data_IF_475438495580
#
_entry.id   IF_475438495580
#
_cell.length_a   1.000
_cell.length_b   1.000
_cell.length_c   1.000
_cell.angle_alpha   90.00
_cell.angle_beta   90.00
_cell.angle_gamma   90.00
#
_symmetry.space_group_name_H-M   'P 1'
#
loop_
_entity.id
_entity.type
_entity.pdbx_description
1 polymer ?
#
# COMPACT_ATOMS: atom_id res chain seq x y z
N UNK A 1 66.11 52.30 -26.66
CA UNK A 1 66.15 50.72 -27.17
C UNK A 1 66.70 50.35 -25.51
N UNK A 2 66.66 50.37 -23.85
CA UNK A 2 66.43 49.49 -22.81
C UNK A 2 65.52 48.83 -22.42
N UNK A 3 64.47 49.31 -23.16
CA UNK A 3 63.07 48.89 -22.80
C UNK A 3 62.44 48.21 -23.61
N UNK A 4 63.10 47.96 -24.57
CA UNK A 4 62.62 46.73 -25.56
C UNK A 4 62.95 45.66 -25.26
N UNK A 5 64.37 45.64 -24.82
CA UNK A 5 65.05 44.43 -24.39
C UNK A 5 64.25 43.53 -23.38
N UNK A 6 64.52 44.62 -22.57
CA UNK A 6 63.54 43.99 -21.21
C UNK A 6 61.96 44.34 -21.69
N UNK A 7 61.69 44.29 -22.11
CA UNK A 7 59.88 43.83 -22.39
C UNK A 7 60.21 42.87 -23.11
N UNK A 8 61.02 42.07 -24.23
CA UNK A 8 61.39 41.53 -25.17
C UNK A 8 61.77 40.29 -23.67
N UNK A 9 62.16 39.94 -22.77
CA UNK A 9 63.30 39.51 -21.64
C UNK A 9 61.58 39.05 -20.61
N UNK A 10 60.96 39.67 -20.18
CA UNK A 10 59.83 39.68 -19.17
C UNK A 10 58.98 38.91 -20.62
N UNK A 11 58.94 38.94 -21.76
CA UNK A 11 57.62 38.38 -22.77
C UNK A 11 58.09 36.88 -22.65
N UNK A 12 59.38 36.35 -22.79
CA UNK A 12 59.78 35.48 -23.00
C UNK A 12 59.35 34.48 -21.27
N UNK A 13 59.49 35.32 -20.38
CA UNK A 13 60.00 34.61 -18.92
C UNK A 13 58.36 34.61 -18.73
N UNK A 14 56.91 35.16 -19.46
CA UNK A 14 55.23 34.96 -19.19
C UNK A 14 55.45 33.32 -20.20
N UNK A 15 56.03 33.44 -21.40
CA UNK A 15 55.77 31.95 -21.97
C UNK A 15 56.52 31.12 -21.51
N UNK A 16 57.46 30.98 -20.16
CA UNK A 16 58.20 29.99 -19.84
C UNK A 16 57.31 29.74 -18.75
N UNK A 17 56.34 30.31 -17.77
CA UNK A 17 55.80 30.54 -16.82
C UNK A 17 54.50 29.96 -17.43
N UNK A 18 53.52 30.24 -18.40
CA UNK A 18 52.64 29.75 -19.16
C UNK A 18 52.94 28.18 -19.21
N UNK A 19 54.01 27.81 -20.12
CA UNK A 19 54.30 25.76 -20.59
C UNK A 19 53.98 25.44 -19.25
N UNK A 20 55.39 26.11 -18.41
CA UNK A 20 55.35 24.93 -17.21
C UNK A 20 53.69 24.75 -16.24
N UNK A 21 53.15 25.95 -16.25
CA UNK A 21 51.60 25.92 -15.63
C UNK A 21 51.28 24.98 -16.09
N UNK A 22 50.66 25.01 -17.57
CA UNK A 22 49.75 24.12 -18.26
C UNK A 22 50.52 22.60 -18.58
N UNK A 23 51.87 22.38 -18.20
CA UNK A 23 52.21 21.39 -18.14
C UNK A 23 51.87 20.76 -16.75
N UNK A 24 51.86 21.46 -15.72
CA UNK A 24 51.75 20.74 -14.30
C UNK A 24 50.36 20.77 -13.98
N UNK A 25 49.53 22.00 -14.79
CA UNK A 25 48.20 21.04 -15.00
C UNK A 25 47.39 20.04 -15.23
N UNK A 26 47.89 19.97 -16.55
CA UNK A 26 47.36 18.70 -17.15
C UNK A 26 48.39 17.12 -16.29
N UNK A 27 49.38 17.20 -16.39
CA UNK A 27 49.86 16.80 -15.04
C UNK A 27 49.12 15.64 -14.16
N UNK A 28 48.42 17.15 -13.24
CA UNK A 28 47.81 16.70 -12.05
C UNK A 28 46.11 16.31 -12.35
N UNK A 29 45.90 16.79 -13.20
CA UNK A 29 44.39 16.37 -13.98
C UNK A 29 44.78 14.86 -14.53
N UNK A 30 45.73 14.76 -15.07
CA UNK A 30 45.72 13.18 -15.40
C UNK A 30 45.90 12.04 -14.18
N UNK A 31 46.97 12.73 -12.94
CA UNK A 31 47.04 12.26 -11.66
C UNK A 31 45.51 11.95 -10.93
N UNK A 32 44.94 12.58 -10.70
CA UNK A 32 43.55 12.68 -10.24
C UNK A 32 42.39 11.76 -10.48
N UNK A 33 42.61 11.36 -12.33
CA UNK A 33 41.36 10.95 -13.10
C UNK A 33 42.32 9.53 -12.47
N UNK A 34 43.45 8.96 -13.12
CA UNK A 34 43.95 7.84 -12.37
C UNK A 34 43.73 7.68 -10.81
N UNK A 35 43.59 8.46 -9.94
CA UNK A 35 43.46 7.99 -8.65
C UNK A 35 41.87 7.73 -8.70
N UNK A 36 41.03 8.42 -8.97
CA UNK A 36 39.68 8.42 -9.09
C UNK A 36 39.19 6.94 -9.64
N UNK A 37 39.95 6.66 -10.33
CA UNK A 37 39.53 5.46 -11.92
C UNK A 37 38.48 5.50 -12.85
N UNK A 38 38.40 6.79 -12.87
CA UNK A 38 36.94 7.62 -13.88
C UNK A 38 37.72 8.23 -14.62
N UNK A 39 37.51 8.27 -15.98
CA UNK A 39 37.66 9.39 -17.32
C UNK A 39 36.84 10.42 -16.83
N UNK A 40 36.30 10.41 -16.48
CA UNK A 40 34.83 11.81 -15.98
C UNK A 40 34.84 12.17 -14.88
N UNK A 41 36.30 12.42 -13.74
CA UNK A 41 36.75 12.69 -13.09
C UNK A 41 36.68 14.63 -13.43
N UNK A 42 36.02 15.75 -12.64
CA UNK A 42 35.69 16.62 -12.12
C UNK A 42 37.80 17.52 -12.56
N UNK A 43 37.19 18.01 -13.70
CA UNK A 43 38.99 18.55 -14.13
C UNK A 43 39.11 19.39 -12.39
N UNK A 44 40.17 19.61 -12.27
CA UNK A 44 40.73 20.40 -11.18
C UNK A 44 40.90 21.83 -11.76
N UNK A 45 40.33 23.01 -10.74
CA UNK A 45 40.87 23.85 -10.86
C UNK A 45 41.86 23.97 -10.03
N UNK A 46 42.98 24.39 -10.67
CA UNK A 46 44.19 25.03 -10.41
C UNK A 46 44.21 26.42 -10.65
N UNK A 47 44.96 26.94 -9.68
CA UNK A 47 45.27 28.72 -9.45
C UNK A 47 47.12 28.28 -9.52
N UNK A 48 47.71 28.94 -10.42
CA UNK A 48 49.19 28.72 -10.39
C UNK A 48 49.53 30.49 -9.62
N UNK A 49 50.10 30.62 -8.44
CA UNK A 49 50.58 31.84 -8.17
C UNK A 49 51.65 32.27 -8.16
N UNK A 50 52.32 33.15 -8.44
CA UNK A 50 53.57 33.77 -7.73
C UNK A 50 53.50 34.95 -6.89
N UNK A 51 53.82 34.23 -5.96
CA UNK A 51 53.60 35.36 -4.39
C UNK A 51 55.34 36.62 -4.44
N UNK A 52 56.43 36.02 -4.56
CA UNK A 52 57.45 36.22 -4.77
C UNK A 52 57.46 37.64 -5.64
N UNK A 53 56.92 37.50 -7.10
CA UNK A 53 56.95 38.22 -8.20
C UNK A 53 55.59 39.62 -8.14
N UNK A 54 54.72 38.86 -7.10
CA UNK A 54 53.56 39.98 -6.90
C UNK A 54 54.16 41.17 -5.64
N UNK A 55 54.71 40.48 -4.39
CA UNK A 55 55.51 41.53 -3.99
C UNK A 55 56.09 42.24 -4.10
N UNK A 56 57.14 42.04 -5.31
CA UNK A 56 57.93 42.63 -6.09
C UNK A 56 56.65 44.57 -7.03
N UNK A 57 55.53 43.90 -6.93
CA UNK A 57 54.86 44.82 -7.03
C UNK A 57 54.31 45.92 -6.11
N UNK A 58 54.18 45.12 -5.00
CA UNK A 58 53.28 45.74 -4.03
C UNK A 58 53.72 46.39 -2.92
N UNK A 59 55.01 46.38 -2.97
CA UNK A 59 56.50 47.12 -1.95
C UNK A 59 56.74 48.30 -3.02
N UNK A 60 57.17 49.00 -2.00
CA UNK A 60 57.94 50.26 -2.58
C UNK A 60 59.29 50.12 -2.62
N UNK A 61 59.92 50.05 -4.25
CA UNK A 61 61.02 49.92 -4.54
C UNK A 61 62.21 50.43 -3.99
N UNK A 62 63.02 49.68 -2.82
CA UNK A 62 64.08 49.47 -2.10
C UNK A 62 65.09 49.44 -2.58
N UNK A 63 64.75 48.48 -3.66
CA UNK A 63 66.21 47.68 -4.40
C UNK A 63 65.50 47.35 -5.90
N UNK A 64 66.75 47.90 -6.64
CA UNK A 64 66.70 47.92 -8.36
C UNK A 64 65.78 46.15 -8.91
N UNK A 65 65.25 45.33 -7.89
CA UNK A 65 64.97 44.22 -8.59
C UNK A 65 63.63 44.26 -8.78
N UNK A 66 63.63 44.81 -10.48
CA UNK A 66 61.85 44.66 -10.96
C UNK A 66 61.41 43.61 -11.12
N UNK A 67 60.00 43.24 -11.25
CA UNK A 67 59.43 41.74 -11.14
C UNK A 67 59.80 41.77 -12.85
N UNK A 68 59.99 40.61 -13.03
CA UNK A 68 59.90 39.42 -14.28
C UNK A 68 58.57 39.19 -14.61
N UNK A 69 57.44 39.25 -13.82
CA UNK A 69 56.30 39.03 -14.40
C UNK A 69 55.49 40.44 -14.48
N UNK A 70 54.55 40.89 -15.22
CA UNK A 70 53.76 41.73 -14.55
C UNK A 70 52.48 41.23 -13.67
N UNK A 71 51.37 42.47 -12.89
CA UNK A 71 51.14 42.16 -11.79
C UNK A 71 49.84 41.07 -12.24
N UNK A 72 49.16 41.27 -13.49
CA UNK A 72 48.33 40.39 -13.69
C UNK A 72 48.69 38.53 -13.76
N UNK A 73 49.88 38.64 -14.49
CA UNK A 73 50.11 37.14 -14.65
C UNK A 73 51.43 36.40 -13.38
N UNK A 74 50.76 37.01 -11.99
CA UNK A 74 51.22 36.28 -10.78
C UNK A 74 49.42 35.41 -10.96
N UNK A 75 48.81 36.10 -10.84
CA UNK A 75 47.59 35.07 -11.25
C UNK A 75 46.98 35.11 -9.56
N UNK A 76 47.44 36.40 -8.47
CA UNK A 76 47.02 36.73 -7.44
C UNK A 76 45.83 37.90 -7.17
N UNK A 77 45.89 38.51 -8.11
CA UNK A 77 44.49 39.43 -7.93
C UNK A 77 43.21 38.62 -8.58
N UNK A 78 43.73 37.79 -9.99
CA UNK A 78 42.40 36.60 -10.53
C UNK A 78 41.98 35.69 -9.14
N UNK A 79 42.94 35.02 -8.34
CA UNK A 79 42.50 34.48 -7.57
C UNK A 79 42.01 35.23 -6.02
N UNK A 80 42.13 36.69 -5.88
CA UNK A 80 41.20 37.19 -4.73
C UNK A 80 40.10 37.35 -5.30
N UNK A 81 39.84 38.25 -6.59
CA UNK A 81 38.68 37.96 -7.12
C UNK A 81 37.40 36.61 -7.04
N UNK A 82 38.42 35.55 -6.96
CA UNK A 82 37.50 34.47 -6.90
C UNK A 82 37.55 33.59 -5.86
N UNK A 83 38.28 34.12 -4.53
CA UNK A 83 38.00 33.99 -3.19
C UNK A 83 36.95 34.73 -2.88
N UNK A 84 36.70 36.31 -3.29
CA UNK A 84 35.88 37.34 -2.69
C UNK A 84 34.28 36.91 -3.36
N UNK A 85 34.37 35.70 -5.21
CA UNK A 85 33.06 35.72 -5.51
C UNK A 85 32.50 34.78 -4.66
N UNK A 86 33.27 33.49 -4.04
CA UNK A 86 32.73 32.49 -3.31
C UNK A 86 32.40 33.00 -2.24
N UNK A 87 32.76 33.84 -1.78
CA UNK A 87 32.13 33.96 -0.27
C UNK A 87 31.01 35.55 -0.47
N UNK A 88 31.22 35.71 -1.98
CA UNK A 88 29.89 36.55 -2.19
C UNK A 88 28.89 35.79 -2.63
N UNK A 89 28.98 34.84 -3.50
CA UNK A 89 27.92 34.44 -3.54
C UNK A 89 27.57 33.39 -2.56
N UNK A 90 27.97 32.80 -1.53
CA UNK A 90 27.23 32.37 -0.59
C UNK A 90 26.58 33.19 0.38
N UNK A 91 26.67 34.35 0.18
CA UNK A 91 26.12 35.61 1.59
C UNK A 91 25.05 36.00 -0.07
N UNK A 92 24.77 35.94 -1.26
CA UNK A 92 23.95 35.48 -1.72
C UNK A 92 22.61 34.99 -1.85
N UNK A 93 23.27 34.39 -2.05
CA UNK A 93 22.50 32.72 -1.90
C UNK A 93 21.54 32.81 -0.96
N UNK A 94 22.43 33.17 0.83
CA UNK A 94 21.57 33.03 2.17
C UNK A 94 20.58 34.14 2.19
N UNK A 95 20.76 35.10 1.28
CA UNK A 95 20.09 36.56 1.63
C UNK A 95 18.74 36.63 0.53
N UNK A 96 19.29 35.67 -0.81
CA UNK A 96 17.74 35.17 -1.48
C UNK A 96 17.10 34.63 -0.85
N UNK A 97 17.80 33.19 0.34
CA UNK A 97 17.05 32.58 0.96
C UNK A 97 16.19 33.20 1.64
N UNK A 98 16.59 33.91 2.53
CA UNK A 98 15.86 35.08 3.49
C UNK A 98 14.26 35.96 3.02
N UNK A 99 15.14 36.51 1.93
CA UNK A 99 13.91 36.96 1.03
C UNK A 99 12.87 36.39 0.46
N UNK A 100 13.16 35.23 -0.04
CA UNK A 100 12.22 34.70 -0.78
C UNK A 100 11.30 33.50 -0.11
N UNK A 101 12.10 33.15 0.77
CA UNK A 101 11.43 32.10 1.81
C UNK A 101 11.38 32.36 3.43
N UNK A 102 12.21 33.33 3.78
CA UNK A 102 11.83 33.15 5.47
C UNK A 102 11.12 34.62 5.21
N UNK A 103 11.51 35.51 4.72
CA UNK A 103 10.34 36.91 5.13
C UNK A 103 8.84 36.80 4.62
N UNK A 104 8.44 36.53 3.73
CA UNK A 104 7.41 35.90 3.38
C UNK A 104 6.53 35.15 4.74
N UNK A 105 6.97 34.46 5.36
CA UNK A 105 6.62 33.18 6.24
C UNK A 105 6.57 34.65 7.61
N UNK A 106 7.37 34.78 7.95
CA UNK A 106 7.33 36.32 9.03
C UNK A 106 6.18 37.02 8.46
N UNK A 107 6.31 37.39 7.39
CA UNK A 107 5.30 38.73 7.01
C UNK A 107 3.92 38.16 7.00
N UNK A 108 3.84 36.24 6.83
CA UNK A 108 2.26 35.90 7.14
C UNK A 108 1.86 35.65 8.29
N UNK A 109 2.89 35.44 9.53
CA UNK A 109 2.49 35.41 10.70
C UNK A 109 2.29 36.22 11.48
N UNK A 110 2.65 37.43 10.90
CA UNK A 110 2.37 39.39 11.70
C UNK A 110 0.99 39.53 10.82
N UNK A 111 0.92 38.85 9.83
CA UNK A 111 -0.63 39.48 9.31
C UNK A 111 -1.77 38.37 10.30
N UNK A 112 -1.17 36.92 10.47
CA UNK A 112 -2.41 35.98 11.07
C UNK A 112 -2.49 36.55 12.72
N UNK A 113 -1.43 36.90 12.64
CA UNK A 113 -1.60 37.37 14.57
C UNK A 113 -2.45 39.17 14.38
N UNK A 114 -2.46 39.57 13.45
CA UNK A 114 -3.13 41.20 13.49
C UNK A 114 -4.58 40.93 12.86
N UNK A 115 -4.78 39.60 12.17
CA UNK A 115 -6.47 39.39 11.46
C UNK A 115 -6.89 38.70 12.00
N UNK A 116 -6.13 37.62 13.11
CA UNK A 116 -7.04 36.53 13.22
C UNK A 116 -7.53 36.95 15.05
N UNK A 117 -8.72 36.57 15.67
CA UNK A 117 -8.97 36.06 16.46
C UNK A 117 -8.95 34.97 17.55
N UNK A 118 -8.65 34.62 18.47
CA UNK A 118 -8.43 33.32 18.96
C UNK A 118 -9.52 32.31 18.32
N UNK A 119 -10.63 32.67 18.05
CA UNK A 119 -12.02 32.12 17.82
C UNK A 119 -11.78 31.60 16.20
N UNK A 120 -11.53 32.70 15.31
CA UNK A 120 -11.18 31.93 13.89
C UNK A 120 -9.75 31.32 13.82
N UNK A 121 -8.89 31.33 14.51
CA UNK A 121 -8.05 30.12 14.81
C UNK A 121 -8.75 29.05 15.24
N UNK A 122 -9.63 28.50 15.80
CA UNK A 122 -9.70 27.47 16.02
C UNK A 122 -10.75 27.33 15.36
N UNK A 123 -11.42 27.35 14.43
CA UNK A 123 -12.32 27.36 13.60
C UNK A 123 -11.52 27.21 12.37
N UNK A 124 -10.66 28.02 11.90
CA UNK A 124 -9.78 27.31 10.40
C UNK A 124 -9.01 26.08 11.13
N UNK A 125 -8.72 25.94 11.80
CA UNK A 125 -8.20 24.55 12.49
C UNK A 125 -9.11 23.24 12.27
N UNK A 126 -10.54 23.52 13.34
CA UNK A 126 -11.64 22.63 12.90
C UNK A 126 -11.67 22.12 11.95
N UNK A 127 -12.02 23.30 10.97
CA UNK A 127 -12.15 22.93 9.58
C UNK A 127 -11.24 22.21 8.93
N UNK A 128 -9.57 22.33 8.85
CA UNK A 128 -8.79 21.71 8.60
C UNK A 128 -8.43 20.25 9.03
N UNK A 129 -8.82 19.59 10.12
CA UNK A 129 -9.10 19.02 10.76
C UNK A 129 -10.31 18.04 10.52
N UNK A 130 -11.42 18.71 9.90
CA UNK A 130 -12.58 17.69 9.93
C UNK A 130 -12.81 17.54 8.15
N UNK A 131 -11.89 18.86 7.51
CA UNK A 131 -11.25 17.78 5.99
C UNK A 131 -10.53 16.77 5.85
N UNK A 132 -9.38 17.01 6.84
CA UNK A 132 -8.65 15.69 6.76
C UNK A 132 -9.89 14.31 6.94
N UNK A 133 -10.34 14.35 7.84
CA UNK A 133 -10.96 13.09 8.26
C UNK A 133 -11.87 13.40 7.38
N UNK A 134 -12.60 13.99 6.62
CA UNK A 134 -13.94 13.67 6.09
C UNK A 134 -13.10 12.82 4.34
N UNK A 135 -11.78 13.84 3.86
CA UNK A 135 -11.13 12.81 2.86
C UNK A 135 -11.10 11.83 3.08
N UNK A 136 -9.87 11.00 4.01
CA UNK A 136 -9.62 9.89 4.57
C UNK A 136 -10.61 8.90 4.57
N UNK A 137 -12.02 9.98 5.43
CA UNK A 137 -13.14 8.58 5.28
C UNK A 137 -13.97 8.12 4.04
N UNK A 138 -13.99 8.94 3.27
CA UNK A 138 -14.57 9.03 1.48
C UNK A 138 -13.90 8.11 0.65
N UNK A 139 -12.86 8.36 1.00
CA UNK A 139 -11.00 7.66 0.03
C UNK A 139 -11.34 6.35 0.89
N UNK A 140 -11.54 5.61 2.20
CA UNK A 140 -11.45 4.38 2.91
C UNK A 140 -13.41 3.81 2.26
N UNK A 141 -14.25 4.32 2.32
CA UNK A 141 -15.41 4.41 2.02
C UNK A 141 -15.75 3.57 0.39
N UNK A 142 -14.72 5.03 -0.60
CA UNK A 142 -14.98 4.28 -1.48
C UNK A 142 -13.86 3.21 -2.23
N UNK A 143 -12.66 3.45 -1.47
CA UNK A 143 -12.14 1.52 -1.19
C UNK A 143 -12.41 0.56 -1.15
N UNK A 144 -13.26 0.64 0.11
CA UNK A 144 -14.10 -0.47 0.87
C UNK A 144 -14.78 -1.37 0.11
N UNK A 145 -16.10 -0.13 -0.72
CA UNK A 145 -17.33 -0.43 -0.78
C UNK A 145 -16.72 -0.91 -2.11
N UNK A 146 -16.60 0.32 -2.97
CA UNK A 146 -16.26 -0.38 -4.45
C UNK A 146 -15.49 -1.17 -4.96
N UNK A 147 -14.32 -1.54 -3.85
CA UNK A 147 -13.26 -2.70 -4.14
C UNK A 147 -13.56 -3.72 -3.85
N UNK A 148 -14.03 -4.37 -2.84
CA UNK A 148 -14.93 -5.45 -2.08
C UNK A 148 -15.83 -5.70 -2.92
N UNK A 149 -16.97 -5.26 -2.88
CA UNK A 149 -18.28 -5.50 -3.76
C UNK A 149 -17.92 -6.11 -4.88
N UNK A 150 -17.31 -5.18 -5.47
CA UNK A 150 -17.11 -5.35 -6.89
C UNK A 150 -16.01 -6.53 -7.05
N UNK A 151 -15.02 -6.57 -6.50
CA UNK A 151 -13.81 -7.40 -6.35
C UNK A 151 -14.72 -9.36 -5.74
N UNK A 152 -15.45 -8.96 -5.04
CA UNK A 152 -16.71 -10.30 -4.66
C UNK A 152 -17.32 -10.56 -5.71
N UNK A 153 -17.84 -9.79 -6.33
CA UNK A 153 -18.95 -9.87 -7.48
C UNK A 153 -18.25 -10.74 -8.72
N UNK A 154 -16.99 -9.94 -8.77
CA UNK A 154 -16.43 -10.09 -10.31
C UNK A 154 -15.27 -11.84 -9.93
N UNK A 155 -14.98 -12.32 -8.55
CA UNK A 155 -14.39 -13.07 -8.39
C UNK A 155 -14.62 -14.37 -7.95
N UNK A 156 -16.00 -14.09 -7.05
CA UNK A 156 -16.56 -15.27 -6.40
C UNK A 156 -17.76 -15.22 -7.01
N UNK A 157 -18.88 -14.37 -7.01
CA UNK A 157 -20.15 -14.55 -7.52
C UNK A 157 -20.06 -14.66 -9.39
N UNK A 158 -19.15 -14.43 -10.11
CA UNK A 158 -19.67 -14.47 -11.50
C UNK A 158 -18.79 -15.89 -11.85
N UNK A 159 -18.03 -16.53 -11.13
CA UNK A 159 -18.12 -17.87 -11.36
C UNK A 159 -18.95 -18.90 -11.23
N UNK A 160 -19.97 -18.12 -10.62
CA UNK A 160 -21.44 -19.43 -10.17
C UNK A 160 -22.18 -19.58 -11.50
N UNK A 161 -22.73 -18.58 -12.34
CA UNK A 161 -23.00 -19.11 -13.59
C UNK A 161 -22.16 -19.43 -15.11
N UNK A 162 -20.73 -19.26 -14.88
CA UNK A 162 -19.90 -19.63 -15.73
C UNK A 162 -19.56 -21.04 -15.74
N UNK A 163 -19.23 -21.72 -14.57
CA UNK A 163 -19.44 -22.95 -14.42
C UNK A 163 -20.33 -24.16 -13.94
N UNK A 164 -22.03 -23.80 -13.89
CA UNK A 164 -22.84 -24.17 -13.71
C UNK A 164 -22.98 -25.30 -14.23
N UNK A 165 -22.65 -25.32 -15.82
CA UNK A 165 -23.00 -26.50 -16.68
C UNK A 165 -22.30 -27.70 -15.78
N UNK A 166 -20.92 -27.16 -15.99
CA UNK A 166 -20.00 -28.28 -15.71
C UNK A 166 -20.13 -29.13 -14.32
N UNK A 167 -20.50 -28.17 -13.05
CA UNK A 167 -20.81 -28.59 -11.88
C UNK A 167 -22.12 -29.08 -11.64
N UNK A 168 -23.21 -29.17 -12.53
CA UNK A 168 -24.23 -30.00 -12.23
C UNK A 168 -24.30 -30.96 -12.91
N UNK A 169 -23.31 -31.42 -14.24
CA UNK A 169 -23.16 -32.56 -14.95
C UNK A 169 -21.99 -33.33 -13.83
N UNK A 170 -21.24 -32.98 -13.27
CA UNK A 170 -20.11 -34.02 -12.19
C UNK A 170 -21.12 -33.95 -11.19
N UNK A 171 -21.63 -33.19 -10.08
CA UNK A 171 -22.58 -33.29 -9.20
C UNK A 171 -23.45 -34.51 -9.72
N UNK A 172 -24.52 -34.50 -10.92
CA UNK A 172 -25.46 -35.55 -11.52
C UNK A 172 -24.63 -36.71 -11.07
N UNK A 173 -23.28 -36.78 -11.74
CA UNK A 173 -22.48 -38.08 -12.43
C UNK A 173 -22.59 -38.62 -10.46
N UNK A 174 -21.89 -38.11 -9.70
CA UNK A 174 -21.75 -38.74 -8.24
C UNK A 174 -23.05 -39.11 -7.63
N UNK A 175 -24.73 -38.15 -7.92
CA UNK A 175 -25.45 -38.84 -7.46
C UNK A 175 -25.97 -40.10 -7.93
N UNK A 176 -25.84 -39.86 -9.35
CA UNK A 176 -26.10 -41.66 -10.02
C UNK A 176 -25.28 -42.07 -9.40
N UNK A 177 -24.02 -42.40 -9.26
CA UNK A 177 -23.37 -43.04 -8.75
C UNK A 177 -23.61 -43.27 -7.13
N UNK A 178 -23.92 -42.89 -6.16
CA UNK A 178 -24.87 -43.33 -5.11
C UNK A 178 -25.78 -43.92 -4.88
N UNK A 179 -27.06 -43.47 -6.40
CA UNK A 179 -28.15 -44.64 -6.06
C UNK A 179 -28.45 -44.93 -6.58
N UNK A 180 -26.43 -46.03 -6.93
CA UNK A 180 -26.52 -47.97 -7.18
C UNK A 180 -26.42 -48.33 -5.61
N UNK A 181 -26.30 -47.67 -4.44
CA UNK A 181 -26.14 -47.76 -3.19
C UNK A 181 -27.03 -48.20 -2.44
N UNK A 182 -27.15 -49.80 -1.51
CA UNK A 182 -28.27 -50.30 -1.34
C UNK A 182 -29.56 -49.37 -0.09
N UNK A 183 -30.62 -49.14 -0.12
CA UNK A 183 -31.37 -48.56 0.04
C UNK A 183 -31.46 -48.48 1.40
N UNK A 184 -30.94 -49.19 1.78
CA UNK A 184 -31.03 -48.58 3.83
C UNK A 184 -29.29 -48.01 4.09
N UNK A 185 -28.61 -47.98 3.47
CA UNK A 185 -27.29 -47.23 3.11
C UNK A 185 -27.53 -46.05 2.65
N UNK A 186 -28.22 -46.10 1.56
CA UNK A 186 -28.70 -44.54 0.66
C UNK A 186 -29.73 -43.65 1.95
N UNK A 187 -30.17 -44.07 2.80
CA UNK A 187 -31.48 -44.16 3.61
C UNK A 187 -30.33 -43.85 4.81
N UNK A 188 -29.27 -44.13 5.60
CA UNK A 188 -28.29 -44.19 6.69
C UNK A 188 -27.78 -42.82 6.07
N UNK A 189 -27.00 -42.97 4.82
CA UNK A 189 -26.36 -41.35 4.22
C UNK A 189 -27.12 -39.99 4.68
N UNK A 190 -28.77 -40.18 4.10
CA UNK A 190 -29.65 -39.01 4.37
C UNK A 190 -29.63 -38.88 5.86
N UNK A 191 -29.62 -39.89 6.62
CA UNK A 191 -30.37 -39.29 8.14
C UNK A 191 -28.92 -38.79 9.00
N UNK A 192 -27.20 -39.50 8.31
CA UNK A 192 -26.37 -38.67 8.85
C UNK A 192 -25.80 -37.55 8.02
N UNK A 193 -26.85 -36.85 7.33
CA UNK A 193 -26.11 -35.50 6.48
C UNK A 193 -25.43 -35.87 5.50
N UNK A 194 -25.70 -36.76 4.66
CA UNK A 194 -24.55 -37.09 3.73
C UNK A 194 -23.30 -37.67 4.07
N UNK A 195 -23.25 -37.95 5.48
CA UNK A 195 -21.52 -38.17 6.16
C UNK A 195 -21.85 -40.09 6.69
N UNK A 196 -21.07 -40.29 5.98
CA UNK A 196 -20.70 -42.08 6.72
C UNK A 196 -19.49 -42.53 6.88
N UNK A 197 -19.49 -43.24 8.23
CA UNK A 197 -18.05 -43.71 9.00
C UNK A 197 -18.55 -44.61 9.20
N UNK A 198 -17.79 -45.81 8.36
CA UNK A 198 -17.58 -47.40 8.59
C UNK A 198 -16.80 -47.78 9.50
N UNK A 199 -16.94 -48.58 10.49
CA UNK A 199 -15.75 -49.00 11.26
C UNK A 199 -14.74 -49.72 10.26
N UNK A 200 -13.32 -49.32 10.74
CA UNK A 200 -12.35 -49.74 10.02
C UNK A 200 -12.18 -49.19 8.47
N UNK A 201 -13.21 -48.11 8.30
CA UNK A 201 -12.93 -48.03 6.78
C UNK A 201 -13.09 -46.00 6.94
N UNK A 202 -12.29 -45.72 6.31
CA UNK A 202 -12.40 -44.23 5.53
C UNK A 202 -13.81 -43.95 5.47
N UNK A 203 -13.74 -42.47 5.90
CA UNK A 203 -15.31 -42.03 6.13
C UNK A 203 -15.79 -41.57 4.64
N UNK A 204 -16.83 -41.56 5.15
CA UNK A 204 -17.17 -41.07 3.21
C UNK A 204 -18.36 -40.16 3.51
N UNK A 205 -17.87 -38.72 2.86
CA UNK A 205 -18.73 -37.28 2.74
C UNK A 205 -18.80 -37.20 1.33
N UNK A 206 -20.21 -37.38 1.10
CA UNK A 206 -21.20 -36.98 0.01
C UNK A 206 -20.99 -35.35 -0.20
N UNK A 207 -20.95 -34.54 0.61
CA UNK A 207 -20.71 -33.23 1.27
C UNK A 207 -19.49 -32.44 0.51
N UNK A 208 -18.34 -33.43 1.02
CA UNK A 208 -16.44 -33.27 0.52
C UNK A 208 -16.87 -33.42 -1.10
N UNK A 209 -17.59 -34.24 -1.28
CA UNK A 209 -17.30 -35.19 -3.01
C UNK A 209 -18.19 -33.90 -3.99
N UNK A 210 -19.51 -33.52 -3.15
CA UNK A 210 -19.75 -31.90 -3.75
C UNK A 210 -18.93 -30.93 -4.29
N UNK A 211 -18.48 -30.62 -2.51
CA UNK A 211 -17.75 -29.20 -2.76
C UNK A 211 -16.07 -29.41 -3.15
N UNK A 212 -15.59 -30.67 -3.78
CA UNK A 212 -14.47 -30.85 -4.16
C UNK A 212 -14.69 -30.63 -5.44
N UNK A 213 -15.83 -30.37 -6.39
CA UNK A 213 -16.60 -29.55 -8.04
C UNK A 213 -15.92 -28.72 -7.89
N UNK A 214 -16.49 -27.89 -6.87
CA UNK A 214 -16.84 -26.58 -7.04
C UNK A 214 -15.35 -25.42 -6.37
N UNK A 215 -14.55 -26.49 -5.67
CA UNK A 215 -13.18 -25.94 -4.29
C UNK A 215 -12.48 -25.19 -5.66
N UNK A 216 -12.26 -26.57 -6.70
CA UNK A 216 -11.28 -26.04 -7.59
C UNK A 216 -11.20 -24.57 -8.94
N UNK A 217 -12.39 -24.69 -8.93
CA UNK A 217 -12.93 -22.96 -9.89
C UNK A 217 -13.31 -21.90 -8.56
N UNK A 218 -13.57 -21.91 -7.26
CA UNK A 218 -13.77 -21.21 -6.25
C UNK A 218 -12.16 -20.71 -5.75
N UNK A 219 -11.26 -21.54 -5.57
CA UNK A 219 -9.87 -21.43 -5.12
C UNK A 219 -9.29 -20.14 -5.38
N UNK A 220 -9.03 -20.00 -7.15
CA UNK A 220 -8.48 -18.69 -7.36
C UNK A 220 -9.40 -17.26 -7.32
N UNK A 221 -10.11 -17.62 -7.22
CA UNK A 221 -11.20 -16.54 -6.65
C UNK A 221 -10.78 -15.95 -5.38
N UNK A 222 -10.95 -16.69 -4.49
CA UNK A 222 -10.64 -16.62 -3.05
C UNK A 222 -8.82 -16.06 -2.77
N UNK A 223 -8.59 -16.58 -3.99
CA UNK A 223 -6.33 -16.07 -3.45
C UNK A 223 -6.54 -14.52 -4.07
N UNK A 224 -7.60 -13.96 -5.17
CA UNK A 224 -7.72 -13.01 -5.17
C UNK A 224 -8.21 -11.94 -4.49
N UNK A 225 -9.69 -12.31 -3.94
CA UNK A 225 -10.10 -11.77 -2.66
C UNK A 225 -9.33 -11.14 -1.54
N UNK A 226 -8.30 -12.72 -1.04
CA UNK A 226 -7.27 -12.35 0.29
C UNK A 226 -6.11 -11.01 -0.33
N UNK A 227 -6.06 -11.16 -1.59
CA UNK A 227 -4.65 -10.66 -1.93
C UNK A 227 -5.37 -8.92 -2.47
N UNK A 228 -6.38 -8.67 -2.81
CA UNK A 228 -7.02 -7.40 -2.54
C UNK A 228 -7.44 -6.76 -0.81
N UNK A 229 -7.68 -7.46 -0.18
CA UNK A 229 -8.41 -7.54 1.27
C UNK A 229 -6.61 -6.86 1.83
N UNK A 230 -5.45 -7.86 1.38
CA UNK A 230 -3.97 -7.37 2.04
C UNK A 230 -3.70 -6.14 1.83
N UNK A 231 -3.86 -6.14 0.29
CA UNK A 231 -3.60 -4.31 -0.30
C UNK A 231 -4.40 -3.27 0.19
N UNK A 232 -5.50 -3.32 0.42
CA UNK A 232 -6.74 -2.68 1.13
C UNK A 232 -5.96 -2.20 2.60
N UNK A 233 -5.86 -3.45 3.02
CA UNK A 233 -5.07 -3.55 5.12
C UNK A 233 -3.63 -2.40 4.99
N UNK A 234 -3.15 -2.71 3.69
CA UNK A 234 -1.58 -1.75 3.60
C UNK A 234 -1.98 -0.35 3.75
N UNK A 235 -2.64 -0.34 2.73
CA UNK A 235 -2.96 1.31 2.10
C UNK A 235 -3.62 1.57 3.02
N UNK A 236 -4.35 1.44 3.82
CA UNK A 236 -4.97 1.91 5.19
C UNK A 236 -4.04 2.41 5.79
N UNK A 237 -3.03 1.41 6.21
CA UNK A 237 -2.40 1.78 7.52
C UNK A 237 -1.33 3.10 6.90
N UNK A 238 -1.46 3.13 5.89
CA UNK A 238 0.02 4.36 5.03
C UNK A 238 -0.97 5.21 5.24
N UNK A 239 -2.45 5.44 4.88
CA UNK A 239 -3.31 6.23 4.61
C UNK A 239 -3.84 6.79 6.12
N UNK A 240 -3.34 5.81 7.35
CA UNK A 240 -4.11 6.43 8.75
C UNK A 240 -2.30 7.33 9.34
N UNK A 241 -0.91 6.64 8.77
CA UNK A 241 -0.08 7.03 9.00
C UNK A 241 0.43 8.48 8.03
N UNK A 242 -0.26 9.03 6.79
CA UNK A 242 -0.06 10.02 6.67
C UNK A 242 -0.96 11.24 7.22
N UNK A 243 -2.37 10.76 7.77
CA UNK A 243 -3.02 11.42 8.42
C UNK A 243 -2.53 12.24 10.14
N UNK A 244 -1.51 10.82 10.45
CA UNK A 244 -0.99 10.65 12.06
C UNK A 244 -0.26 12.39 11.18
N UNK A 245 0.58 12.11 10.30
CA UNK A 245 1.74 13.08 9.93
C UNK A 245 1.18 14.93 9.47
N UNK A 246 0.25 14.70 8.81
CA UNK A 246 -0.41 15.90 8.83
C UNK A 246 -1.39 16.13 10.26
N UNK A 247 -1.65 15.40 11.02
CA UNK A 247 -2.15 16.43 12.39
C UNK A 247 -0.65 16.74 13.16
N UNK A 248 0.33 15.50 13.15
CA UNK A 248 1.35 15.79 13.83
C UNK A 248 2.05 17.48 13.08
N UNK A 249 2.19 17.45 12.44
CA UNK A 249 2.88 19.19 11.29
C UNK A 249 2.17 20.61 11.94
N UNK A 250 0.50 19.94 12.26
CA UNK A 250 -0.46 20.75 12.54
C UNK A 250 -0.12 20.98 14.01
N UNK A 251 0.27 20.52 14.75
CA UNK A 251 0.41 20.36 15.80
C UNK A 251 1.64 21.40 16.43
N UNK A 252 2.84 21.06 15.40
CA UNK A 252 4.39 22.02 15.53
C UNK A 252 4.37 23.31 15.04
N UNK A 253 2.84 24.03 14.16
CA UNK A 253 3.14 25.09 13.88
C UNK A 253 2.55 25.78 15.68
N UNK A 254 3.38 26.95 15.30
CA UNK A 254 3.45 27.61 16.98
C UNK A 254 2.08 28.34 17.32
N UNK A 255 0.90 28.46 16.92
CA UNK A 255 -0.21 29.52 15.95
C UNK A 255 -1.26 28.70 17.45
N UNK A 256 -1.00 27.79 18.09
CA UNK A 256 -2.03 27.10 19.32
C UNK A 256 -1.43 27.29 20.57
N UNK A 257 -1.94 28.21 21.73
CA UNK A 257 -2.05 28.03 22.94
C UNK A 257 -1.91 26.32 23.62
N UNK A 258 -1.25 26.09 24.51
CA UNK A 258 -1.44 24.54 24.83
C UNK A 258 -0.94 23.56 23.66
N UNK A 259 -0.70 24.19 22.79
CA UNK A 259 -0.08 23.25 21.32
C UNK A 259 0.47 21.78 22.50
N UNK A 260 1.06 21.79 23.07
CA UNK A 260 1.67 20.22 23.85
C UNK A 260 0.51 19.42 24.45
N UNK A 261 -0.22 20.21 24.80
CA UNK A 261 -1.73 19.16 25.18
C UNK A 261 -2.67 18.82 24.14
N UNK A 262 -2.49 19.97 23.11
CA UNK A 262 -3.69 19.62 22.21
C UNK A 262 -3.11 18.33 21.18
N UNK A 263 -1.87 18.53 21.26
CA UNK A 263 -0.88 17.66 20.63
C UNK A 263 -0.82 16.22 21.42
N UNK A 264 -1.01 16.04 22.26
CA UNK A 264 -0.89 14.87 23.07
C UNK A 264 -2.29 13.99 23.00
N UNK A 265 -3.38 14.97 23.04
CA UNK A 265 -4.78 15.15 22.83
C UNK A 265 -4.97 13.89 21.32
N UNK A 266 -4.60 15.19 20.43
CA UNK A 266 -4.74 14.48 18.93
C UNK A 266 -3.67 13.58 18.55
N UNK A 267 -3.00 13.09 19.32
CA UNK A 267 -2.24 11.84 19.10
C UNK A 267 -2.36 10.79 19.77
N UNK A 268 -3.45 10.85 20.60
CA UNK A 268 -4.24 9.93 21.36
C UNK A 268 -5.49 9.34 20.77
N UNK A 269 -5.74 10.44 20.38
CA UNK A 269 -7.29 10.69 19.77
C UNK A 269 -7.04 9.57 18.24
N UNK A 270 -6.22 9.91 17.19
CA UNK A 270 -5.24 9.39 16.27
C UNK A 270 -4.68 8.01 16.34
N UNK A 271 -4.24 7.49 17.31
CA UNK A 271 -4.44 6.11 17.98
C UNK A 271 -5.52 5.32 18.08
N UNK A 272 -6.40 6.32 18.60
CA UNK A 272 -7.38 5.02 19.36
C UNK A 272 -8.30 4.75 17.69
N UNK A 273 -8.67 5.84 16.90
CA UNK A 273 -9.37 5.78 15.61
C UNK A 273 -8.16 4.89 14.90
N UNK A 274 -6.56 4.79 14.24
CA UNK A 274 -6.55 3.65 14.22
C UNK A 274 -6.75 2.09 14.44
N UNK A 275 -6.45 2.44 16.22
CA UNK A 275 -6.78 1.03 16.75
C UNK A 275 -8.05 0.15 16.65
N UNK A 276 -9.42 0.95 16.25
CA UNK A 276 -10.88 0.73 16.18
C UNK A 276 -10.70 0.17 14.51
N UNK A 277 -9.97 1.19 13.52
CA UNK A 277 -10.20 0.90 12.36
C UNK A 277 -9.50 -0.82 11.71
N UNK A 278 -8.12 -0.53 12.92
CA UNK A 278 -7.52 -1.97 12.00
C UNK A 278 -8.10 -3.38 13.12
N UNK A 279 -9.11 -3.25 14.00
CA UNK A 279 -9.89 -4.06 14.42
C UNK A 279 -10.99 -4.70 13.52
N UNK A 280 -11.66 -3.83 12.80
CA UNK A 280 -12.66 -3.74 12.31
C UNK A 280 -11.87 -4.40 10.84
N UNK A 281 -11.15 -3.91 10.62
CA UNK A 281 -9.86 -4.85 8.76
C UNK A 281 -10.13 -5.89 9.71
N UNK A 282 -9.57 -6.20 10.62
CA UNK A 282 -9.02 -7.61 10.70
C UNK A 282 -10.14 -8.40 10.36
N UNK A 283 -11.24 -8.09 11.54
CA UNK A 283 -12.68 -8.71 11.77
C UNK A 283 -13.07 -8.79 10.54
N UNK A 284 -12.98 -7.84 9.54
CA UNK A 284 -13.30 -8.60 7.89
C UNK A 284 -12.54 -9.32 7.58
N UNK A 285 -11.10 -9.05 7.63
CA UNK A 285 -10.33 -10.62 7.04
C UNK A 285 -10.55 -11.79 7.49
N UNK A 286 -10.96 -11.83 8.69
CA UNK A 286 -11.30 -13.25 9.75
C UNK A 286 -12.47 -13.77 9.39
N UNK A 287 -13.47 -12.75 8.73
CA UNK A 287 -14.63 -13.10 8.16
C UNK A 287 -14.16 -13.83 6.96
N UNK A 288 -13.83 -13.15 5.82
CA UNK A 288 -13.37 -13.57 4.61
C UNK A 288 -12.37 -14.54 4.58
N UNK A 289 -11.71 -14.74 5.47
CA UNK A 289 -11.38 -16.64 5.51
C UNK A 289 -11.90 -17.34 6.54
N UNK A 290 -13.09 -17.03 7.32
CA UNK A 290 -13.90 -18.39 7.65
C UNK A 290 -14.90 -18.53 6.53
N UNK A 291 -15.33 -17.91 5.56
CA UNK A 291 -15.92 -17.74 4.54
C UNK A 291 -15.44 -18.86 3.39
N UNK A 292 -14.50 -18.56 3.09
CA UNK A 292 -13.14 -19.36 2.19
C UNK A 292 -13.15 -20.58 2.72
N UNK A 293 -13.24 -20.78 3.96
CA UNK A 293 -12.84 -21.71 4.78
C UNK A 293 -14.07 -22.71 4.72
N UNK A 294 -15.25 -22.15 5.12
CA UNK A 294 -16.15 -22.88 4.66
C UNK A 294 -16.67 -23.43 3.15
N UNK A 295 -16.33 -22.50 2.33
CA UNK A 295 -16.54 -22.85 0.96
C UNK A 295 -15.34 -24.06 0.24
N UNK A 296 -14.46 -23.90 0.56
CA UNK A 296 -12.74 -25.06 0.36
C UNK A 296 -12.60 -26.34 0.98
N UNK A 297 -13.38 -25.81 2.31
CA UNK A 297 -12.94 -27.19 3.50
C UNK A 297 -13.68 -27.82 3.74
N UNK A 298 -14.00 -29.14 3.73
CA UNK A 298 -15.10 -29.88 4.55
C UNK A 298 -14.96 -30.48 6.03
N UNK A 299 -14.79 -29.52 6.77
CA UNK A 299 -14.94 -29.47 8.04
C UNK A 299 -16.14 -30.33 8.35
N UNK A 300 -15.80 -31.93 9.06
CA UNK A 300 -16.66 -32.56 9.77
C UNK A 300 -18.09 -32.07 10.35
N UNK A 301 -19.21 -31.64 9.68
CA UNK A 301 -20.46 -32.11 10.03
C UNK A 301 -21.63 -30.86 10.24
N UNK A 302 -21.11 -29.62 10.13
CA UNK A 302 -22.05 -28.47 9.69
C UNK A 302 -21.56 -26.97 9.54
N UNK A 303 -20.46 -26.87 8.94
CA UNK A 303 -19.74 -25.31 8.94
C UNK A 303 -19.30 -25.73 7.61
N UNK A 304 -19.51 -26.73 7.02
CA UNK A 304 -18.96 -26.87 5.31
C UNK A 304 -20.63 -25.90 4.61
N UNK A 305 -20.08 -25.26 3.92
CA UNK A 305 -21.32 -24.50 2.84
C UNK A 305 -22.19 -25.72 2.62
N UNK A 306 -21.64 -26.59 1.37
CA UNK A 306 -22.57 -27.74 0.77
C UNK A 306 -23.67 -28.68 2.26
N UNK A 307 -23.05 -28.74 3.22
CA UNK A 307 -22.96 -29.22 4.44
C UNK A 307 -24.59 -28.50 4.59
N UNK A 308 -24.51 -27.13 4.83
CA UNK A 308 -25.80 -26.53 5.29
C UNK A 308 -26.65 -26.67 4.07
N UNK A 309 -26.37 -26.38 3.09
CA UNK A 309 -27.01 -25.85 1.66
C UNK A 309 -28.19 -27.00 1.82
N UNK A 310 -27.63 -28.50 1.71
CA UNK A 310 -28.13 -30.12 1.42
C UNK A 310 -28.68 -30.59 2.44
N UNK A 311 -28.95 -29.56 3.93
CA UNK A 311 -29.18 -30.74 5.31
C UNK A 311 -30.74 -30.71 4.94
N UNK A 312 -31.42 -29.61 4.58
CA UNK A 312 -32.96 -29.75 4.10
C UNK A 312 -33.85 -30.93 3.16
N UNK A 313 -32.84 -30.85 2.01
CA UNK A 313 -32.70 -32.26 1.47
C UNK A 313 -32.54 -33.71 1.79
N UNK A 314 -31.24 -33.24 2.82
CA UNK A 314 -31.19 -35.06 3.54
C UNK A 314 -32.43 -35.37 4.08
N UNK A 315 -32.87 -34.15 5.36
CA UNK A 315 -33.65 -34.63 6.31
C UNK A 315 -35.10 -34.50 5.17
N UNK A 316 -35.75 -34.74 4.20
CA UNK A 316 -36.57 -34.72 3.58
C UNK A 316 -36.80 -36.12 3.06
N UNK A 317 -35.72 -36.50 2.49
CA UNK A 317 -34.95 -37.69 1.74
C UNK A 317 -34.89 -39.14 2.86
N UNK A 318 -34.58 -38.04 3.99
CA UNK A 318 -34.56 -39.59 4.79
C UNK A 318 -35.83 -40.28 5.51
N UNK A 319 -37.13 -38.90 6.15
CA UNK A 319 -38.78 -39.20 6.05
C UNK A 319 -39.03 -39.63 4.78
N UNK A 320 -38.83 -40.16 3.31
CA UNK A 320 -39.40 -40.95 2.86
C UNK A 320 -39.37 -42.29 2.92
N UNK A 321 -40.89 -43.24 3.53
CA UNK A 321 -40.68 -44.18 3.68
C UNK A 321 -41.18 -45.10 2.57
N UNK A 322 -40.75 -46.26 2.22
CA UNK A 322 -41.74 -47.27 1.76
C UNK A 322 -43.25 -47.26 1.62
N UNK A 323 -43.83 -47.25 3.15
CA UNK A 323 -45.08 -47.29 2.96
C UNK A 323 -46.02 -46.14 2.23
N UNK A 324 -45.52 -44.98 1.71
CA UNK A 324 -45.76 -44.19 1.25
C UNK A 324 -46.21 -44.08 0.26
N UNK A 325 -45.97 -45.48 -0.91
CA UNK A 325 -46.42 -45.66 -2.28
C UNK A 325 -47.41 -46.46 -2.48
N UNK A 326 -47.99 -46.38 -3.59
CA UNK A 326 -48.75 -47.29 -3.90
C UNK A 326 -47.96 -48.42 -5.06
N UNK A 327 -47.25 -49.50 -4.05
CA UNK A 327 -46.85 -50.47 -5.20
C UNK A 327 -46.79 -51.76 -4.11
N UNK A 328 -46.53 -52.95 -4.44
CA UNK A 328 -46.10 -54.01 -3.61
C UNK A 328 -44.44 -54.22 -3.59
N UNK A 329 -44.13 -55.16 -2.34
CA UNK A 329 -43.35 -55.66 -2.02
C UNK A 329 -42.33 -55.21 -2.30
N UNK A 330 -41.06 -55.58 -3.27
CA UNK A 330 -40.29 -54.93 -3.75
C UNK A 330 -40.22 -53.02 -4.31
N UNK A 331 -40.89 -53.47 -4.95
CA UNK A 331 -41.05 -52.64 -6.09
C UNK A 331 -41.84 -50.90 -5.52
N UNK A 332 -42.26 -51.27 -3.83
CA UNK A 332 -42.50 -50.10 -3.57
C UNK A 332 -41.41 -49.49 -2.53
N UNK A 333 -40.49 -50.16 -2.24
CA UNK A 333 -39.09 -50.02 -1.78
C UNK A 333 -37.98 -49.43 -2.90
N UNK A 334 -38.25 -49.47 -4.22
CA UNK A 334 -37.49 -49.32 -4.89
C UNK A 334 -38.52 -47.61 -5.52
N UNK A 335 -39.69 -47.13 -5.34
CA UNK A 335 -39.84 -46.00 -5.75
C UNK A 335 -39.67 -44.81 -5.05
N UNK A 336 -39.38 -45.46 -3.18
CA UNK A 336 -39.63 -44.92 -1.69
C UNK A 336 -37.84 -44.47 -2.30
N UNK A 337 -36.83 -45.32 -3.12
CA UNK A 337 -35.53 -45.17 -3.11
C UNK A 337 -34.91 -43.94 -3.99
N UNK A 338 -35.44 -44.21 -5.61
CA UNK A 338 -35.47 -43.06 -6.60
C UNK A 338 -35.75 -42.32 -5.95
N UNK A 339 -37.25 -41.51 -4.94
CA UNK A 339 -37.52 -40.45 -4.97
C UNK A 339 -36.86 -39.66 -3.85
N UNK A 340 -35.64 -40.52 -3.12
CA UNK A 340 -34.81 -40.09 -2.54
C UNK A 340 -33.38 -39.32 -3.00
N UNK A 341 -33.19 -39.85 -3.78
CA UNK A 341 -32.24 -39.39 -5.08
C UNK A 341 -32.29 -38.95 -5.80
N UNK A 342 -33.77 -38.57 -6.35
CA UNK A 342 -34.12 -37.23 -7.16
C UNK A 342 -34.37 -36.01 -5.79
N UNK A 343 -34.50 -36.13 -4.81
CA UNK A 343 -34.38 -35.00 -3.91
C UNK A 343 -33.07 -34.38 -3.64
N UNK A 344 -32.58 -35.57 -3.14
CA UNK A 344 -30.69 -35.33 -3.34
C UNK A 344 -30.28 -34.33 -4.34
N UNK A 345 -30.60 -34.97 -5.60
CA UNK A 345 -30.03 -34.65 -6.87
C UNK A 345 -30.27 -33.70 -7.44
N UNK A 346 -31.98 -33.39 -6.93
CA UNK A 346 -32.37 -32.30 -7.72
C UNK A 346 -31.78 -30.93 -6.94
N UNK A 347 -31.69 -31.13 -5.57
CA UNK A 347 -31.15 -29.95 -4.87
C UNK A 347 -29.44 -29.65 -4.75
N UNK A 348 -28.95 -31.05 -4.88
CA UNK A 348 -27.57 -30.86 -5.39
C UNK A 348 -26.98 -30.03 -6.92
N UNK A 349 -27.92 -30.22 -7.42
CA UNK A 349 -27.99 -29.41 -8.89
C UNK A 349 -28.29 -28.48 -9.21
N UNK A 350 -28.97 -27.52 -8.04
CA UNK A 350 -29.45 -26.32 -7.89
C UNK A 350 -28.89 -25.64 -6.62
N UNK A 351 -27.38 -26.08 -5.93
CA UNK A 351 -26.70 -25.42 -5.42
C UNK A 351 -26.23 -24.14 -6.08
N UNK A 352 -27.00 -22.67 -6.37
CA UNK A 352 -26.52 -21.50 -6.69
C UNK A 352 -25.87 -20.99 -5.94
N UNK A 353 -24.77 -19.77 -6.77
CA UNK A 353 -23.85 -19.14 -5.88
C UNK A 353 -24.87 -17.64 -4.64
N UNK A 354 -26.13 -17.30 -5.78
CA UNK A 354 -26.90 -16.27 -4.89
C UNK A 354 -27.40 -16.33 -3.58
N UNK A 355 -27.75 -17.95 -3.20
CA UNK A 355 -28.39 -18.23 -1.92
C UNK A 355 -27.23 -18.37 -1.19
N UNK A 356 -26.14 -18.48 -1.29
CA UNK A 356 -24.84 -19.18 -1.16
C UNK A 356 -24.10 -18.21 0.02
N UNK A 357 -24.15 -16.59 -0.30
CA UNK A 357 -23.47 -15.98 -0.63
C UNK A 357 -24.18 -14.34 0.16
N UNK A 358 -25.68 -14.94 0.60
CA UNK A 358 -26.22 -13.63 0.96
C UNK A 358 -25.84 -12.62 1.91
N UNK A 359 -25.52 -13.56 2.68
CA UNK A 359 -24.83 -12.84 3.68
C UNK A 359 -23.17 -11.71 3.66
N UNK A 360 -23.28 -12.58 2.74
CA UNK A 360 -21.57 -11.26 2.43
C UNK A 360 -22.14 -10.02 2.01
N UNK A 361 -22.82 -9.69 1.31
CA UNK A 361 -23.03 -8.12 1.00
C UNK A 361 -23.81 -7.35 2.27
N UNK A 362 -24.60 -7.97 3.16
CA UNK A 362 -25.10 -7.02 4.79
C UNK A 362 -23.80 -6.92 5.81
N UNK A 363 -22.91 -7.49 5.41
CA UNK A 363 -21.27 -7.47 6.40
C UNK A 363 -20.71 -5.62 5.30
N UNK A 364 -21.41 -5.28 4.39
CA UNK A 364 -20.65 -4.56 4.02
C UNK A 364 -21.29 -3.19 3.61
N UNK A 365 -22.52 -3.34 3.85
CA UNK A 365 -24.04 -2.51 3.54
C UNK A 365 -23.83 -1.13 4.66
N UNK A 366 -24.39 -0.35 4.55
CA UNK A 366 -25.15 1.13 4.73
C UNK A 366 -24.54 0.91 6.48
N UNK A 367 -25.43 -0.42 6.98
CA UNK A 367 -25.54 -0.87 8.24
C UNK A 367 -24.33 -0.89 8.96
N UNK A 368 -22.93 -1.62 8.11
CA UNK A 368 -21.91 -1.53 8.60
C UNK A 368 -20.92 -0.58 8.42
N UNK A 369 -21.54 0.69 8.02
CA UNK A 369 -20.86 1.82 7.63
C UNK A 369 -21.53 2.87 9.18
N UNK A 370 -22.50 2.36 9.18
CA UNK A 370 -23.21 3.11 10.11
C UNK A 370 -23.44 2.25 11.53
N UNK A 371 -22.92 1.18 11.91
CA UNK A 371 -22.37 0.49 13.05
C UNK A 371 -20.78 0.79 13.31
N UNK A 372 -19.94 0.71 11.96
CA UNK A 372 -18.82 1.88 11.99
C UNK A 372 -18.50 3.13 12.57
N UNK A 373 -19.71 3.83 12.31
CA UNK A 373 -19.74 5.67 12.75
C UNK A 373 -20.29 5.28 13.88
N UNK A 374 -21.14 4.61 14.37
CA UNK A 374 -21.93 4.46 15.62
C UNK A 374 -20.76 4.21 16.83
N UNK A 375 -19.96 3.15 16.62
CA UNK A 375 -18.79 2.93 17.73
C UNK A 375 -17.62 3.66 17.62
N UNK A 376 -17.71 4.56 16.19
CA UNK A 376 -16.99 5.87 16.43
C UNK A 376 -17.57 7.05 17.27
N UNK A 377 -18.60 7.32 17.49
CA UNK A 377 -19.16 7.89 18.04
C UNK A 377 -19.54 7.49 19.61
N UNK A 378 -19.29 6.23 19.88
CA UNK A 378 -19.95 5.56 21.43
C UNK A 378 -18.95 5.84 22.28
N UNK A 379 -17.10 6.49 21.69
CA UNK A 379 -16.34 6.43 22.29
C UNK A 379 -15.75 7.65 22.76
N UNK A 380 -16.64 8.27 23.62
CA UNK A 380 -16.37 9.31 25.00
C UNK A 380 -15.59 8.97 25.80
#
# INVERSE_FOLDING_TARGET
MPNAIRDAKRAVKHIEVDIRNRRTENTMKDKLRQLSGSHDAPDLRMIFTSPKEYAKHVREPVTSEESTLDIESTVIPALKKALYCIAGDDKTKIMDEVVTTKLPVVMERMLACFTNTPLTKHQELRAKIVKLFATCRSREQAMMKERFEVAFENHILRLFPLHRPVWQRSVSRRVDQWSRYHVANFRAFCRKRGYWKRPGKNSISWNASIQAVIVNELAPGFEQLSTLSRAVYDRHHTSMDDVHDALQSLSTAEEIPNGAEFSRSLKTFSRKAHRNVDRELRASQDEIECIRHMALHDDQYTLSFVGQAMEDAYERAAKIESKDYAAEGKAKARKAHEARVDRVKDKAISLQGENLFHEVPVMMDEAWAESLALRLKGSD
#
